data_IF_135350619227
#
_entry.id   IF_135350619227
#
_cell.length_a   1.000
_cell.length_b   1.000
_cell.length_c   1.000
_cell.angle_alpha   90.00
_cell.angle_beta   90.00
_cell.angle_gamma   90.00
#
_symmetry.space_group_name_H-M   'P 1'
#
loop_
_entity.id
_entity.type
_entity.pdbx_description
1 polymer ?
#
# COMPACT_ATOMS: atom_id res chain seq x y z
N UNK A 1 4.45 -1.36 13.44
CA UNK A 1 4.45 0.04 13.13
C UNK A 1 3.18 0.11 12.08
N UNK A 2 2.81 0.79 11.77
CA UNK A 2 1.97 1.33 10.50
C UNK A 2 2.19 1.66 9.20
N UNK A 3 1.80 1.00 8.06
CA UNK A 3 2.99 1.90 6.86
C UNK A 3 1.76 2.08 6.03
N UNK A 4 1.55 3.30 4.95
CA UNK A 4 0.94 3.54 3.85
C UNK A 4 1.84 3.15 2.49
N UNK A 5 1.58 2.33 1.72
CA UNK A 5 2.35 2.59 0.40
C UNK A 5 1.57 3.15 -0.43
N UNK A 6 2.04 4.20 -1.65
CA UNK A 6 1.64 5.34 -2.65
C UNK A 6 1.72 4.11 -3.61
N UNK A 7 0.82 4.29 -4.65
CA UNK A 7 1.16 3.98 -6.09
C UNK A 7 0.29 2.77 -6.36
N UNK A 8 0.49 2.48 -8.01
CA UNK A 8 -0.45 1.15 -7.97
C UNK A 8 0.49 0.28 -8.92
N UNK A 9 1.91 0.24 -9.27
CA UNK A 9 2.57 0.14 -10.26
C UNK A 9 2.92 -1.68 -9.92
N UNK A 10 3.89 -2.09 -10.55
CA UNK A 10 4.14 -3.23 -10.08
C UNK A 10 5.66 -3.42 -8.99
N UNK A 11 6.22 -2.16 -8.84
CA UNK A 11 7.21 -2.31 -8.03
C UNK A 11 6.29 -1.73 -6.60
N UNK A 12 5.32 -1.11 -6.56
CA UNK A 12 4.79 -0.91 -5.23
C UNK A 12 4.14 -2.25 -4.61
N UNK A 13 3.50 -3.59 -5.71
CA UNK A 13 3.39 -5.05 -5.39
C UNK A 13 4.98 -5.35 -4.92
N UNK A 14 6.08 -5.29 -5.79
CA UNK A 14 6.81 -6.34 -4.74
C UNK A 14 7.12 -5.51 -3.30
N UNK A 15 7.05 -4.28 -3.51
CA UNK A 15 7.06 -3.42 -1.93
C UNK A 15 6.20 -4.56 -1.19
N UNK A 16 4.99 -4.12 -1.46
CA UNK A 16 3.84 -4.61 -0.81
C UNK A 16 3.83 -6.44 0.09
N UNK A 17 4.58 -7.00 -0.88
CA UNK A 17 4.95 -8.33 -1.09
C UNK A 17 5.76 -8.97 -0.09
N UNK A 18 6.98 -8.04 0.19
CA UNK A 18 7.98 -7.56 0.86
C UNK A 18 7.34 -7.47 2.64
N UNK A 19 7.15 -5.96 2.21
CA UNK A 19 6.51 -5.63 3.78
C UNK A 19 5.38 -6.29 4.36
N UNK A 20 4.64 -6.81 3.73
CA UNK A 20 3.50 -8.02 4.69
C UNK A 20 4.25 -9.08 5.32
N UNK A 21 5.58 -9.39 5.21
CA UNK A 21 6.15 -10.59 5.35
C UNK A 21 6.82 -10.24 6.76
N UNK A 22 7.00 -8.70 6.89
CA UNK A 22 7.84 -8.10 8.53
C UNK A 22 7.33 -7.65 9.14
N UNK A 23 7.66 -9.09 10.31
CA UNK A 23 7.64 -8.42 11.57
C UNK A 23 6.87 -7.40 12.38
N UNK A 24 7.79 -6.42 11.66
CA UNK A 24 7.76 -4.85 12.15
C UNK A 24 6.66 -3.94 12.08
N UNK A 25 6.08 -4.79 10.17
CA UNK A 25 4.64 -3.91 10.08
C UNK A 25 3.91 -4.45 11.00
N UNK A 26 2.73 -4.10 11.12
CA UNK A 26 1.63 -4.36 11.98
C UNK A 26 0.17 -4.04 11.01
N UNK A 27 -0.02 -3.26 10.15
CA UNK A 27 -0.82 -2.67 9.27
C UNK A 27 0.07 -2.15 8.09
N UNK A 28 -0.65 -2.66 7.17
CA UNK A 28 -0.18 -2.15 5.39
C UNK A 28 -1.54 -1.60 4.81
N UNK A 29 -1.30 -0.67 4.51
CA UNK A 29 -2.55 -0.07 3.55
C UNK A 29 -1.81 0.68 2.36
N UNK A 30 -2.53 0.50 1.10
CA UNK A 30 -1.94 1.05 -0.02
C UNK A 30 -3.02 2.10 -0.65
N UNK A 31 -2.89 2.89 -1.54
CA UNK A 31 -3.35 3.91 -2.49
C UNK A 31 -2.44 4.50 -3.61
N UNK A 32 -3.52 4.21 -4.98
CA UNK A 32 -4.63 3.74 -5.08
C UNK A 32 -4.52 2.14 -5.20
N UNK A 33 -3.03 1.84 -5.64
CA UNK A 33 -3.26 0.13 -5.28
C UNK A 33 -3.67 -0.38 -6.62
N UNK A 34 -3.35 -1.66 -6.93
CA UNK A 34 -3.86 -2.70 -7.70
C UNK A 34 -4.56 -4.27 -7.19
N UNK A 35 -5.22 -4.93 -7.93
CA UNK A 35 -5.59 -6.25 -7.44
C UNK A 35 -4.77 -6.99 -6.65
N UNK A 36 -3.57 -7.07 -7.15
CA UNK A 36 -1.99 -7.76 -6.70
C UNK A 36 -1.49 -7.18 -5.71
N UNK A 37 -1.57 -6.19 -4.87
CA UNK A 37 -1.20 -5.43 -4.03
C UNK A 37 -2.45 -5.76 -2.86
N UNK A 38 -3.73 -5.91 -3.08
CA UNK A 38 -4.62 -6.26 -2.13
C UNK A 38 -4.57 -7.87 -1.65
N UNK A 39 -3.79 -8.42 -2.18
CA UNK A 39 -3.53 -9.66 -1.60
C UNK A 39 -2.47 -9.36 -0.05
N UNK A 40 -2.08 -8.53 -0.26
CA UNK A 40 -1.28 -8.35 0.95
C UNK A 40 -1.28 -7.10 1.91
N UNK A 41 -2.33 -5.86 1.24
CA UNK A 41 -2.33 -4.77 2.19
C UNK A 41 -4.25 -4.04 1.66
N UNK A 42 -4.89 -3.72 2.76
CA UNK A 42 -6.04 -2.74 2.43
C UNK A 42 -5.94 -2.01 1.20
N UNK A 43 -6.63 -1.87 0.75
CA UNK A 43 -6.51 -0.98 -0.36
C UNK A 43 -7.43 0.26 0.22
N UNK A 44 -7.08 1.48 0.37
CA UNK A 44 -8.06 2.97 0.99
C UNK A 44 -7.91 3.78 -0.43
N UNK A 45 -8.86 4.06 -1.09
CA UNK A 45 -9.21 5.38 -2.18
C UNK A 45 -9.00 6.39 -1.24
N UNK A 46 -7.86 7.03 -1.67
CA UNK A 46 -7.78 8.50 -1.02
C UNK A 46 -7.10 9.20 -2.29
N UNK A 47 -8.00 10.15 -2.48
CA UNK A 47 -8.10 11.53 -3.33
C UNK A 47 -6.81 12.35 -3.21
N UNK A 48 -5.86 12.61 -4.07
CA UNK A 48 -5.08 13.73 -3.85
C UNK A 48 -5.96 15.48 -4.26
N UNK A 49 -6.10 16.11 -3.12
CA UNK A 49 -6.97 17.70 -3.50
C UNK A 49 -5.26 18.58 -2.87
N UNK A 50 -5.30 19.26 -3.48
CA UNK A 50 -4.46 20.62 -4.15
C UNK A 50 -4.90 21.49 -2.76
N UNK A 51 -4.34 21.58 -1.87
CA UNK A 51 -5.18 22.52 -0.73
C UNK A 51 -3.80 24.08 -1.03
N UNK A 52 -4.49 24.38 -2.13
CA UNK A 52 -3.93 25.81 -2.53
C UNK A 52 -4.56 27.60 -0.91
#
# INVERSE_FOLDING_TARGET
MKVLLIGSGGREHALAWKLAKSGKVSELSCTPGNPGIATYAELSQVIAEDVG
#
